data_IF_020799561907
#
_entry.id   IF_020799561907
#
_cell.length_a   1.000
_cell.length_b   1.000
_cell.length_c   1.000
_cell.angle_alpha   90.00
_cell.angle_beta   90.00
_cell.angle_gamma   90.00
#
_symmetry.space_group_name_H-M   'P 1'
#
loop_
_entity.id
_entity.type
_entity.pdbx_description
1 polymer ?
#
# COMPACT_ATOMS: atom_id res chain seq x y z
N UNK A 1 62.47 -41.71 3.25
CA UNK A 1 62.96 -40.75 1.82
C UNK A 1 62.02 -39.55 2.05
N UNK A 2 62.33 -38.27 2.22
CA UNK A 2 62.50 -37.17 1.18
C UNK A 2 60.96 -36.89 1.16
N UNK A 3 60.73 -35.00 1.66
CA UNK A 3 61.87 -34.25 1.94
C UNK A 3 60.60 -32.70 1.45
N UNK A 4 61.67 -31.59 1.95
CA UNK A 4 61.17 -30.24 1.47
C UNK A 4 59.40 -29.53 1.57
N UNK A 5 59.46 -28.84 1.98
CA UNK A 5 59.94 -27.13 2.34
C UNK A 5 58.77 -26.67 1.28
N UNK A 6 58.30 -25.33 1.83
CA UNK A 6 58.24 -24.31 1.59
C UNK A 6 57.67 -23.07 2.40
N UNK A 7 58.02 -22.18 2.74
CA UNK A 7 57.04 -21.17 3.15
C UNK A 7 56.78 -20.10 2.35
N UNK A 8 55.45 -19.28 2.67
CA UNK A 8 55.66 -17.47 2.52
C UNK A 8 54.88 -16.75 3.43
N UNK A 9 55.38 -16.02 4.44
CA UNK A 9 54.40 -14.89 4.86
C UNK A 9 54.48 -13.70 4.29
N UNK A 10 53.19 -12.73 4.12
CA UNK A 10 53.53 -11.42 3.76
C UNK A 10 52.58 -10.92 5.30
N UNK A 11 53.30 -9.99 5.60
CA UNK A 11 52.69 -8.94 6.66
C UNK A 11 52.62 -7.91 6.10
N UNK A 12 52.32 -6.57 6.55
CA UNK A 12 52.17 -5.15 6.44
C UNK A 12 51.42 -4.46 4.97
N UNK A 13 50.46 -3.28 5.43
CA UNK A 13 50.49 -2.29 6.45
C UNK A 13 49.21 -1.51 6.67
N UNK A 14 49.07 -1.38 7.71
CA UNK A 14 48.42 0.48 7.69
C UNK A 14 47.47 1.19 6.99
N UNK A 15 46.29 1.14 7.62
CA UNK A 15 44.81 2.67 8.65
C UNK A 15 44.92 3.29 7.39
N UNK A 16 44.12 4.30 7.96
CA UNK A 16 42.68 4.85 6.93
C UNK A 16 42.85 6.07 6.52
N UNK A 17 42.09 6.85 6.06
CA UNK A 17 41.96 8.52 6.24
C UNK A 17 39.93 8.70 6.82
N UNK A 18 40.41 9.27 7.99
CA UNK A 18 39.26 9.80 8.30
C UNK A 18 39.59 11.63 7.41
N UNK A 19 38.07 12.16 7.15
CA UNK A 19 38.15 13.43 7.12
C UNK A 19 37.16 13.91 7.00
N UNK A 20 35.76 14.20 7.45
CA UNK A 20 34.36 15.55 6.96
C UNK A 20 35.60 16.86 6.64
N UNK A 21 35.66 17.75 6.91
CA UNK A 21 34.08 18.51 6.97
C UNK A 21 33.44 19.77 6.13
N UNK A 22 33.05 20.96 6.30
CA UNK A 22 32.33 21.75 7.18
C UNK A 22 31.29 22.18 6.46
N UNK A 23 30.06 22.45 7.35
CA UNK A 23 28.57 23.64 7.69
C UNK A 23 29.43 25.13 7.49
N UNK A 24 28.94 25.51 7.15
CA UNK A 24 28.37 27.70 7.23
C UNK A 24 29.28 28.33 6.84
N UNK A 25 28.41 29.28 5.99
CA UNK A 25 28.28 30.49 6.07
C UNK A 25 27.52 31.48 4.86
N UNK A 26 26.64 32.19 4.92
CA UNK A 26 25.89 33.09 4.52
C UNK A 26 26.75 33.79 3.13
N UNK A 27 26.34 34.50 2.18
CA UNK A 27 26.54 36.15 1.81
C UNK A 27 25.72 35.96 0.53
N UNK A 28 24.79 37.26 1.01
CA UNK A 28 24.04 37.71 -0.19
C UNK A 28 24.36 38.23 -1.19
N UNK A 29 23.52 38.43 -2.05
CA UNK A 29 23.81 39.02 -3.87
C UNK A 29 22.98 40.62 -3.39
N UNK A 30 23.81 41.19 -3.99
CA UNK A 30 23.33 42.75 -3.66
C UNK A 30 22.26 43.30 -4.34
N UNK A 31 21.88 44.38 -3.87
CA UNK A 31 20.56 45.22 -4.06
C UNK A 31 21.22 46.51 -5.40
N UNK A 32 20.15 46.60 -6.50
CA UNK A 32 19.94 47.75 -6.84
C UNK A 32 20.64 48.32 -8.33
N UNK A 33 20.22 48.55 -9.32
CA UNK A 33 19.73 49.67 -10.31
C UNK A 33 18.32 49.10 -10.77
N UNK A 34 17.59 49.77 -10.79
CA UNK A 34 16.69 51.03 -10.87
C UNK A 34 16.83 51.47 -12.47
N UNK A 35 15.89 50.84 -13.11
CA UNK A 35 14.15 52.22 -14.20
C UNK A 35 13.18 51.55 -13.59
N UNK A 36 12.08 52.31 -13.06
CA UNK A 36 12.10 54.39 -13.16
C UNK A 36 10.98 53.53 -14.45
N UNK A 37 9.64 53.39 -14.05
CA UNK A 37 8.69 54.43 -14.57
C UNK A 37 7.18 54.13 -13.97
N UNK A 38 6.93 55.12 -13.36
CA UNK A 38 5.19 55.91 -13.12
C UNK A 38 4.34 54.86 -13.55
N UNK A 39 2.96 54.67 -12.09
CA UNK A 39 1.31 55.05 -12.69
C UNK A 39 0.59 54.16 -12.22
N UNK A 40 -0.29 54.31 -10.91
CA UNK A 40 -1.31 53.89 -10.59
C UNK A 40 -2.05 52.96 -11.24
N UNK A 41 -2.51 51.89 -11.01
CA UNK A 41 -4.08 51.65 -10.88
C UNK A 41 -4.79 50.10 -10.63
N UNK A 42 -4.77 49.39 -9.57
CA UNK A 42 -5.22 48.56 -9.44
C UNK A 42 -5.35 47.30 -10.76
N UNK A 43 -3.91 46.29 -10.40
CA UNK A 43 -4.12 45.23 -11.08
C UNK A 43 -3.64 43.88 -9.97
N UNK A 44 -3.59 44.01 -8.80
CA UNK A 44 -3.31 43.38 -7.46
C UNK A 44 -4.14 41.91 -7.42
N UNK A 45 -5.35 42.22 -7.78
CA UNK A 45 -6.32 40.64 -7.80
C UNK A 45 -6.34 39.67 -9.50
N UNK A 46 -5.03 40.33 -10.52
CA UNK A 46 -5.33 39.71 -11.62
C UNK A 46 -4.02 39.09 -11.39
N UNK A 47 -2.90 38.99 -10.96
CA UNK A 47 -2.17 38.55 -10.27
C UNK A 47 -1.79 37.49 -9.66
N UNK A 48 -2.53 37.56 -8.70
CA UNK A 48 -2.88 36.26 -7.61
C UNK A 48 -3.69 35.47 -8.01
N UNK A 49 -4.07 35.58 -9.41
CA UNK A 49 -5.14 34.11 -9.60
C UNK A 49 -4.55 33.16 -10.70
N UNK A 50 -3.47 33.73 -11.12
CA UNK A 50 -2.55 33.15 -12.06
C UNK A 50 -1.66 32.23 -10.89
N UNK A 51 -0.95 33.42 -9.90
CA UNK A 51 -0.06 32.72 -9.06
C UNK A 51 -0.66 31.67 -8.07
N UNK A 52 -1.99 31.74 -7.62
CA UNK A 52 -2.86 30.57 -6.59
C UNK A 52 -2.60 29.16 -7.80
N UNK A 53 -3.48 29.57 -8.96
CA UNK A 53 -3.86 28.52 -9.69
C UNK A 53 -2.13 27.70 -10.44
N UNK A 54 -1.00 27.96 -10.39
CA UNK A 54 0.25 27.72 -10.52
C UNK A 54 0.96 27.03 -9.21
N UNK A 55 0.47 28.18 -8.15
CA UNK A 55 1.11 27.51 -6.78
C UNK A 55 -0.03 26.02 -6.42
N UNK A 56 -1.15 25.70 -6.61
CA UNK A 56 -2.40 24.66 -6.49
C UNK A 56 -1.58 23.54 -7.66
N UNK A 57 -1.26 23.85 -9.02
CA UNK A 57 -0.61 22.51 -9.60
C UNK A 57 0.73 21.78 -9.43
N UNK A 58 1.01 23.06 -8.20
CA UNK A 58 2.53 22.87 -7.72
C UNK A 58 2.78 21.69 -7.08
N UNK A 59 1.58 21.34 -6.26
CA UNK A 59 1.93 21.28 -4.54
C UNK A 59 1.02 20.30 -4.24
N UNK A 60 1.30 18.77 -4.36
CA UNK A 60 0.20 17.61 -4.06
C UNK A 60 0.04 17.12 -2.45
N UNK A 61 -1.21 17.40 -2.13
CA UNK A 61 -1.75 16.95 -0.85
C UNK A 61 -3.04 17.43 -0.39
N UNK A 62 -3.50 17.84 0.94
CA UNK A 62 -4.06 17.94 1.66
C UNK A 62 -4.57 19.58 1.65
N UNK A 63 -3.39 20.71 1.29
CA UNK A 63 -3.76 21.76 1.00
C UNK A 63 -4.20 22.24 -0.46
N UNK A 64 -4.29 21.64 -1.08
CA UNK A 64 -4.93 21.55 -2.46
C UNK A 64 -6.48 21.55 -2.20
N UNK A 65 -7.06 20.71 -1.62
CA UNK A 65 -8.57 20.53 -1.10
C UNK A 65 -9.44 22.51 -0.68
N UNK A 66 -8.80 22.92 0.37
CA UNK A 66 -8.80 24.24 0.91
C UNK A 66 -8.19 25.14 -0.11
N UNK A 67 -7.22 25.14 -1.10
CA UNK A 67 -6.86 25.88 -2.32
C UNK A 67 -8.19 25.85 -3.34
N UNK A 68 -8.71 24.98 -3.81
CA UNK A 68 -9.74 24.43 -4.41
C UNK A 68 -11.03 25.26 -4.11
N UNK A 69 -11.52 25.11 -2.71
CA UNK A 69 -12.71 25.95 -2.88
C UNK A 69 -12.66 27.41 -2.93
N UNK A 70 -11.27 28.14 -2.18
CA UNK A 70 -11.23 29.59 -2.13
C UNK A 70 -10.98 29.39 -3.82
N UNK A 71 -10.47 29.13 -4.76
CA UNK A 71 -10.27 29.44 -6.48
C UNK A 71 -11.84 29.09 -7.01
N UNK A 72 -12.53 28.09 -6.77
CA UNK A 72 -13.88 28.37 -7.19
C UNK A 72 -14.77 29.51 -6.33
N UNK A 73 -14.28 29.38 -5.12
CA UNK A 73 -15.08 30.68 -4.89
C UNK A 73 -15.33 32.34 -5.33
N UNK A 74 -13.62 32.62 -6.16
CA UNK A 74 -13.21 33.63 -6.18
C UNK A 74 -13.23 34.07 -7.96
N UNK A 75 -13.60 32.52 -8.59
CA UNK A 75 -13.89 32.25 -10.05
C UNK A 75 -15.11 32.31 -10.03
N UNK A 76 -16.10 31.79 -9.43
CA UNK A 76 -17.40 32.43 -9.60
C UNK A 76 -18.19 33.59 -9.27
N UNK A 77 -17.31 34.43 -8.49
CA UNK A 77 -17.42 35.79 -8.10
C UNK A 77 -17.23 36.82 -9.17
N UNK A 78 -15.97 36.47 -9.79
CA UNK A 78 -15.40 37.06 -11.21
C UNK A 78 -16.20 36.99 -12.44
N UNK A 79 -16.89 35.90 -12.36
CA UNK A 79 -17.44 35.61 -13.44
C UNK A 79 -19.21 36.30 -13.34
N UNK A 80 -19.22 36.05 -12.05
CA UNK A 80 -20.65 36.92 -11.99
C UNK A 80 -20.26 38.49 -12.46
N UNK A 81 -19.30 38.98 -11.93
CA UNK A 81 -18.72 40.46 -12.66
C UNK A 81 -19.01 40.56 -13.95
N UNK A 82 -18.57 39.62 -14.83
CA UNK A 82 -18.33 39.53 -16.13
C UNK A 82 -19.64 39.44 -16.39
N UNK A 83 -20.57 38.92 -16.24
CA UNK A 83 -21.91 38.51 -16.49
C UNK A 83 -22.94 39.39 -16.45
N UNK A 84 -22.85 40.30 -15.13
CA UNK A 84 -23.38 41.45 -14.79
C UNK A 84 -22.93 42.80 -15.62
N UNK A 85 -21.69 42.93 -16.58
CA UNK A 85 -21.54 43.87 -16.82
C UNK A 85 -21.92 43.70 -18.29
N UNK A 86 -22.13 42.16 -18.93
CA UNK A 86 -22.48 41.83 -20.12
C UNK A 86 -24.26 42.09 -20.25
N UNK A 87 -24.64 41.53 -18.95
CA UNK A 87 -26.61 41.99 -18.64
C UNK A 87 -26.84 43.22 -18.94
N UNK A 88 -26.07 43.99 -18.66
CA UNK A 88 -26.19 45.73 -18.64
C UNK A 88 -26.16 46.55 -20.09
N UNK A 89 -25.76 45.83 -20.95
CA UNK A 89 -26.15 45.90 -22.20
C UNK A 89 -24.61 47.04 -22.83
N UNK A 90 -23.48 46.36 -22.02
CA UNK A 90 -22.28 47.32 -22.33
C UNK A 90 -21.67 45.88 -23.29
N UNK A 91 -20.83 47.02 -24.11
CA UNK A 91 -20.05 45.81 -24.64
C UNK A 91 -18.71 44.97 -24.09
N UNK A 92 -18.68 43.54 -23.68
CA UNK A 92 -17.56 43.30 -22.95
C UNK A 92 -15.99 43.55 -23.23
N UNK A 93 -14.94 44.33 -23.04
CA UNK A 93 -13.80 44.78 -23.08
C UNK A 93 -13.00 43.48 -23.34
N UNK A 94 -11.77 43.92 -24.06
CA UNK A 94 -10.72 42.52 -24.31
C UNK A 94 -10.80 42.21 -22.92
N UNK A 95 -10.59 42.82 -21.75
CA UNK A 95 -9.97 42.81 -20.75
C UNK A 95 -11.09 41.37 -19.77
N UNK A 96 -12.67 41.92 -20.38
CA UNK A 96 -13.55 40.90 -19.50
C UNK A 96 -13.63 39.86 -20.25
N UNK A 97 -13.19 39.86 -21.77
CA UNK A 97 -12.81 38.24 -21.69
C UNK A 97 -11.81 37.19 -21.52
N UNK A 98 -10.78 38.29 -20.72
CA UNK A 98 -9.97 37.36 -20.51
C UNK A 98 -10.15 36.71 -18.78
N UNK A 99 -10.62 37.98 -18.11
CA UNK A 99 -11.19 37.14 -17.13
C UNK A 99 -12.08 36.47 -16.88
N UNK A 100 -13.26 36.00 -17.97
CA UNK A 100 -14.06 35.22 -18.26
C UNK A 100 -13.32 34.01 -18.89
N UNK A 101 -12.53 33.89 -18.94
CA UNK A 101 -11.53 32.79 -19.59
C UNK A 101 -10.46 31.80 -18.57
N UNK A 102 -10.46 32.89 -17.59
CA UNK A 102 -9.23 32.71 -16.41
C UNK A 102 -10.43 31.76 -15.57
N UNK A 103 -11.74 32.82 -15.14
CA UNK A 103 -12.31 32.11 -14.21
C UNK A 103 -12.72 30.79 -14.50
N UNK A 104 -13.06 30.40 -16.32
CA UNK A 104 -13.85 29.02 -16.68
C UNK A 104 -12.45 28.02 -16.15
N UNK A 105 -11.05 28.55 -16.44
CA UNK A 105 -9.74 27.74 -16.22
C UNK A 105 -9.97 27.29 -14.68
N UNK A 106 -9.74 28.16 -13.91
CA UNK A 106 -10.13 28.24 -12.59
C UNK A 106 -11.02 27.42 -11.47
N UNK A 107 -12.39 27.67 -12.46
CA UNK A 107 -13.71 26.49 -12.25
C UNK A 107 -13.30 25.71 -12.43
N UNK A 108 -12.80 25.19 -13.34
CA UNK A 108 -12.23 23.79 -14.22
C UNK A 108 -11.13 23.81 -13.41
N UNK A 109 -10.41 23.94 -13.09
CA UNK A 109 -9.14 23.52 -12.11
C UNK A 109 -9.66 23.13 -10.90
N UNK A 110 -10.68 24.00 -10.12
CA UNK A 110 -11.23 23.80 -9.02
C UNK A 110 -11.95 21.92 -8.78
N UNK A 111 -13.15 22.45 -9.77
CA UNK A 111 -14.01 20.47 -9.68
C UNK A 111 -12.65 19.51 -10.17
N UNK A 112 -12.21 19.91 -10.70
CA UNK A 112 -10.88 18.66 -10.94
C UNK A 112 -10.70 17.73 -9.86
N UNK A 113 -10.47 19.40 -8.40
CA UNK A 113 -10.12 18.67 -7.16
C UNK A 113 -11.51 18.73 -6.25
N UNK A 114 -12.45 18.29 -7.19
CA UNK A 114 -13.76 18.11 -6.27
C UNK A 114 -14.00 17.87 -4.90
N UNK A 115 -14.80 18.21 -3.57
CA UNK A 115 -14.19 18.28 -2.27
C UNK A 115 -14.36 16.56 -2.62
N UNK A 116 -13.31 16.05 -1.53
CA UNK A 116 -12.97 14.72 -0.93
C UNK A 116 -14.34 14.60 -0.03
N UNK A 117 -15.29 13.63 -0.48
CA UNK A 117 -16.43 13.49 0.43
C UNK A 117 -15.88 12.72 1.64
N UNK A 118 -15.68 13.70 2.84
CA UNK A 118 -15.65 13.56 3.85
C UNK A 118 -15.74 12.56 4.66
N UNK A 119 -17.63 12.14 4.62
CA UNK A 119 -18.14 10.99 4.44
C UNK A 119 -17.80 9.46 3.99
N UNK A 120 -17.15 9.52 2.76
CA UNK A 120 -16.68 8.43 2.01
C UNK A 120 -15.45 7.96 2.79
N UNK A 121 -14.48 8.78 3.02
CA UNK A 121 -13.35 8.59 3.25
C UNK A 121 -13.54 8.65 5.26
N UNK A 122 -14.23 9.08 6.18
CA UNK A 122 -14.34 8.01 7.07
C UNK A 122 -15.17 7.04 7.55
N UNK A 123 -15.83 6.15 6.39
CA UNK A 123 -16.53 5.18 5.82
C UNK A 123 -15.32 4.09 5.72
N UNK A 124 -14.72 4.48 4.79
CA UNK A 124 -13.10 3.94 4.42
C UNK A 124 -12.48 3.48 5.53
N UNK A 125 -12.11 4.53 6.34
CA UNK A 125 -11.36 4.44 7.28
C UNK A 125 -12.01 3.66 8.66
N UNK A 126 -13.13 3.61 8.69
CA UNK A 126 -13.80 2.72 9.42
C UNK A 126 -13.81 1.34 9.30
N UNK A 127 -14.34 0.96 8.11
CA UNK A 127 -13.97 -0.52 7.25
C UNK A 127 -12.51 -0.48 7.78
N UNK A 128 -11.79 -0.11 7.42
CA UNK A 128 -10.06 -0.27 7.29
C UNK A 128 -9.99 -0.62 9.18
N UNK A 129 -10.48 -0.12 9.83
CA UNK A 129 -10.58 -0.47 11.45
C UNK A 129 -11.26 -1.65 11.60
N UNK A 130 -12.14 -2.19 11.14
CA UNK A 130 -13.03 -3.26 11.72
C UNK A 130 -12.59 -4.01 11.10
N UNK A 131 -11.86 -4.41 9.75
CA UNK A 131 -11.49 -5.27 9.11
C UNK A 131 -9.70 -5.68 10.29
N UNK A 132 -9.56 -4.41 10.85
CA UNK A 132 -7.95 -4.76 11.20
C UNK A 132 -8.33 -5.52 12.74
N UNK A 133 -9.46 -5.20 13.43
CA UNK A 133 -10.00 -5.34 14.51
C UNK A 133 -10.09 -7.23 14.32
N UNK A 134 -10.64 -7.59 13.53
CA UNK A 134 -11.49 -8.97 12.96
C UNK A 134 -10.07 -9.76 12.61
N UNK A 135 -9.21 -9.06 11.98
CA UNK A 135 -7.57 -10.06 11.96
C UNK A 135 -7.28 -10.04 12.99
N UNK A 136 -7.03 -8.91 13.84
CA UNK A 136 -6.14 -8.87 14.96
C UNK A 136 -6.96 -10.27 15.77
N UNK A 137 -8.23 -10.30 16.20
CA UNK A 137 -8.47 -10.88 16.98
C UNK A 137 -8.57 -12.45 16.63
N UNK A 138 -8.94 -12.99 14.99
CA UNK A 138 -8.25 -14.09 14.62
C UNK A 138 -7.04 -14.53 15.23
N UNK A 139 -5.83 -13.64 14.80
CA UNK A 139 -4.43 -13.94 15.14
C UNK A 139 -4.02 -14.41 16.70
N UNK A 140 -4.79 -13.60 17.45
CA UNK A 140 -4.75 -13.49 19.09
C UNK A 140 -5.48 -15.02 19.54
N UNK A 141 -6.58 -15.69 18.73
CA UNK A 141 -7.03 -16.86 19.40
C UNK A 141 -6.11 -18.11 19.00
N UNK A 142 -5.12 -17.61 18.21
CA UNK A 142 -4.49 -18.66 17.37
C UNK A 142 -3.01 -18.33 17.99
N UNK A 143 -2.42 -17.47 19.16
CA UNK A 143 -1.63 -16.87 19.23
C UNK A 143 -0.52 -16.35 18.62
N UNK A 144 -0.74 -15.77 17.30
CA UNK A 144 0.05 -15.51 16.21
C UNK A 144 0.18 -13.77 16.10
N UNK A 145 0.88 -13.18 16.19
CA UNK A 145 1.23 -11.42 16.11
C UNK A 145 1.79 -11.16 14.51
N UNK A 146 1.25 -9.96 14.00
CA UNK A 146 1.31 -9.72 13.03
C UNK A 146 2.74 -9.00 12.79
N UNK A 147 3.35 -9.03 11.67
CA UNK A 147 5.12 -8.55 11.34
C UNK A 147 4.32 -7.91 9.70
N UNK A 148 4.75 -6.81 10.16
CA UNK A 148 4.12 -5.74 8.80
C UNK A 148 5.82 -6.33 8.15
N UNK A 149 4.39 -6.45 6.62
CA UNK A 149 5.92 -6.70 5.25
C UNK A 149 5.95 -5.09 4.85
N UNK A 150 6.75 -4.99 3.82
CA UNK A 150 7.22 -3.24 3.23
C UNK A 150 5.54 -3.48 2.19
N UNK A 151 5.13 -2.42 1.96
CA UNK A 151 3.12 -2.31 1.41
C UNK A 151 4.21 -1.94 -0.02
N UNK A 152 4.93 -2.81 -0.96
CA UNK A 152 4.97 -2.62 -2.12
C UNK A 152 4.43 -3.56 -2.82
N UNK A 153 4.94 -3.92 -3.97
CA UNK A 153 4.29 -5.30 -4.80
C UNK A 153 4.76 -6.80 -4.33
N UNK A 154 5.66 -6.42 -3.53
CA UNK A 154 6.29 -7.76 -3.13
C UNK A 154 5.96 -8.64 -1.62
N UNK A 155 4.94 -7.74 -1.48
CA UNK A 155 4.25 -7.90 0.32
C UNK A 155 3.39 -9.23 0.16
N UNK A 156 2.85 -9.90 -0.25
CA UNK A 156 2.94 -11.80 -0.30
C UNK A 156 3.78 -12.19 -0.43
N UNK A 157 4.82 -12.31 -1.24
CA UNK A 157 6.01 -13.10 -1.55
C UNK A 157 7.10 -13.02 -0.09
N UNK A 158 6.81 -11.69 0.48
CA UNK A 158 7.79 -11.07 1.63
C UNK A 158 7.52 -11.92 2.81
N UNK A 159 5.88 -11.93 2.95
CA UNK A 159 5.15 -12.54 3.94
C UNK A 159 5.78 -14.08 3.72
N UNK A 160 5.47 -14.87 2.61
CA UNK A 160 5.32 -16.33 2.28
C UNK A 160 6.89 -16.47 3.10
N UNK A 161 8.01 -15.78 2.15
CA UNK A 161 9.23 -16.07 2.48
C UNK A 161 9.34 -16.34 3.51
N UNK A 162 8.97 -15.55 4.42
CA UNK A 162 9.09 -15.18 6.34
C UNK A 162 8.71 -16.44 6.98
N UNK A 163 7.59 -16.73 6.21
CA UNK A 163 7.17 -17.83 6.85
C UNK A 163 7.55 -19.47 6.74
N UNK A 164 8.21 -19.31 5.55
CA UNK A 164 9.50 -20.20 4.91
C UNK A 164 10.45 -20.56 5.98
N UNK A 165 11.32 -19.17 6.07
CA UNK A 165 11.86 -18.89 6.93
C UNK A 165 12.10 -20.34 8.14
N UNK A 166 10.84 -19.60 8.58
CA UNK A 166 10.46 -19.79 10.43
C UNK A 166 10.26 -21.52 10.61
N UNK A 167 9.78 -21.55 9.73
CA UNK A 167 9.51 -23.17 9.00
C UNK A 167 10.94 -23.84 9.11
N UNK A 168 11.75 -23.33 8.93
CA UNK A 168 12.55 -24.08 8.27
C UNK A 168 13.10 -24.52 6.89
N UNK A 169 12.15 -24.38 6.04
CA UNK A 169 12.02 -24.70 4.83
C UNK A 169 12.75 -23.49 3.82
N UNK A 170 13.19 -22.71 4.30
CA UNK A 170 14.65 -21.98 3.77
C UNK A 170 15.53 -21.41 4.69
N UNK A 171 16.66 -21.42 4.20
CA UNK A 171 17.77 -20.20 4.62
C UNK A 171 17.42 -18.79 4.95
N UNK A 172 18.02 -18.07 5.47
CA UNK A 172 17.81 -16.55 6.14
C UNK A 172 17.77 -16.06 5.05
N UNK A 173 19.07 -16.52 4.49
CA UNK A 173 19.98 -15.72 2.70
C UNK A 173 19.00 -15.82 1.90
N UNK A 174 18.27 -16.99 1.62
CA UNK A 174 17.00 -17.14 0.63
C UNK A 174 15.69 -16.48 0.91
N UNK A 175 15.35 -16.15 1.86
CA UNK A 175 13.78 -15.89 2.47
C UNK A 175 13.45 -14.64 1.84
N UNK A 176 13.64 -14.17 0.73
CA UNK A 176 13.52 -13.27 0.22
C UNK A 176 12.05 -13.19 -1.25
N UNK A 177 11.33 -12.05 -1.22
CA UNK A 177 10.61 -12.54 -2.35
C UNK A 177 10.95 -12.51 -3.40
N UNK A 178 12.55 -12.78 -4.23
CA UNK A 178 12.53 -12.94 -5.33
C UNK A 178 12.79 -14.35 -5.43
N UNK A 179 13.42 -15.05 -4.14
CA UNK A 179 13.22 -16.51 -4.23
C UNK A 179 12.00 -17.21 -4.17
N UNK A 180 10.55 -16.46 -3.63
CA UNK A 180 9.37 -17.36 -3.89
C UNK A 180 8.84 -16.76 -5.08
N UNK A 181 9.22 -15.34 -5.42
CA UNK A 181 8.72 -15.50 -7.18
C UNK A 181 8.91 -16.20 -8.16
N UNK A 182 10.42 -16.84 -8.07
CA UNK A 182 10.63 -17.48 -8.58
C UNK A 182 10.34 -19.00 -8.40
N UNK A 183 10.09 -19.55 -7.54
CA UNK A 183 9.48 -20.90 -7.03
C UNK A 183 7.81 -20.55 -7.49
N UNK A 184 7.13 -20.02 -7.14
CA UNK A 184 6.09 -19.83 -7.65
C UNK A 184 6.12 -19.99 -9.27
N UNK A 185 6.19 -18.64 -10.03
CA UNK A 185 6.67 -18.82 -11.73
C UNK A 185 6.76 -20.14 -12.05
N UNK A 186 7.92 -20.76 -11.64
CA UNK A 186 8.59 -21.54 -11.85
C UNK A 186 7.77 -23.29 -11.87
N UNK A 187 6.98 -23.25 -10.73
CA UNK A 187 5.63 -24.22 -10.56
C UNK A 187 4.75 -23.95 -11.40
N UNK A 188 4.19 -22.67 -11.51
CA UNK A 188 3.07 -22.41 -12.71
C UNK A 188 3.84 -23.01 -13.80
N UNK A 189 4.71 -22.48 -14.39
CA UNK A 189 5.17 -22.80 -15.77
C UNK A 189 5.14 -24.44 -15.89
N UNK A 190 5.38 -25.32 -15.23
CA UNK A 190 5.89 -26.58 -14.74
C UNK A 190 3.98 -27.24 -14.93
N UNK A 191 3.02 -26.50 -14.43
CA UNK A 191 2.06 -27.23 -14.49
C UNK A 191 0.81 -26.53 -14.52
N UNK A 192 0.67 -25.54 -16.07
CA UNK A 192 -0.19 -25.26 -16.68
C UNK A 192 -1.71 -25.17 -16.43
N UNK A 193 -1.68 -26.60 -16.89
CA UNK A 193 -2.88 -27.19 -16.43
C UNK A 193 -3.96 -26.59 -14.90
N UNK A 194 -3.24 -26.62 -14.13
CA UNK A 194 -3.39 -26.45 -12.62
C UNK A 194 -4.05 -24.70 -12.21
N UNK A 195 -3.43 -23.96 -13.29
CA UNK A 195 -3.82 -22.49 -13.62
C UNK A 195 -4.60 -22.16 -14.44
N UNK A 196 -4.10 -22.22 -15.66
CA UNK A 196 -5.20 -21.69 -17.01
C UNK A 196 -6.39 -21.75 -16.11
N UNK A 197 -7.24 -22.87 -15.82
CA UNK A 197 -8.77 -22.25 -16.30
C UNK A 197 -8.89 -21.30 -14.76
N UNK A 198 -8.26 -20.49 -14.22
CA UNK A 198 -8.44 -19.74 -13.42
C UNK A 198 -8.08 -18.40 -13.24
N UNK A 199 -7.37 -18.19 -14.55
CA UNK A 199 -6.33 -16.99 -14.96
C UNK A 199 -7.23 -16.48 -16.18
N UNK A 200 -7.71 -14.98 -15.98
CA UNK A 200 -8.47 -14.14 -16.50
C UNK A 200 -7.77 -13.60 -17.64
N UNK A 201 -8.05 -13.76 -19.07
CA UNK A 201 -7.37 -12.91 -20.00
C UNK A 201 -7.31 -11.35 -19.62
N UNK A 202 -5.75 -11.18 -19.90
CA UNK A 202 -5.36 -9.41 -19.59
C UNK A 202 -6.59 -8.47 -20.24
N UNK A 203 -7.41 -8.63 -21.48
CA UNK A 203 -7.97 -7.62 -21.90
C UNK A 203 -9.29 -8.07 -21.72
N UNK A 204 -9.95 -9.35 -20.51
CA UNK A 204 -11.43 -9.57 -20.77
C UNK A 204 -11.49 -10.48 -21.49
N UNK A 205 -13.23 -10.87 -21.52
CA UNK A 205 -13.83 -12.05 -22.36
C UNK A 205 -13.64 -11.34 -23.89
N UNK A 206 -13.39 -10.26 -23.99
CA UNK A 206 -14.00 -9.60 -25.37
C UNK A 206 -12.16 -9.32 -26.19
N UNK A 207 -11.28 -9.57 -25.29
CA UNK A 207 -9.78 -9.22 -25.07
C UNK A 207 -9.14 -9.74 -26.70
N UNK A 208 -8.48 -9.32 -27.06
CA UNK A 208 -7.58 -9.49 -28.49
C UNK A 208 -6.37 -10.50 -27.83
N UNK A 209 -6.98 -12.27 -28.15
CA UNK A 209 -6.47 -13.15 -27.83
C UNK A 209 -6.22 -14.10 -26.19
N UNK A 210 -8.00 -13.67 -25.86
CA UNK A 210 -8.52 -14.28 -24.74
C UNK A 210 -8.95 -15.59 -25.55
N UNK A 211 -9.34 -16.53 -25.19
CA UNK A 211 -10.06 -17.88 -25.65
C UNK A 211 -11.51 -17.49 -25.34
N UNK A 212 -12.52 -18.33 -25.99
CA UNK A 212 -13.97 -17.78 -26.36
C UNK A 212 -14.68 -17.69 -25.06
N UNK A 213 -13.87 -18.17 -23.70
CA UNK A 213 -14.25 -18.52 -22.48
C UNK A 213 -13.89 -17.63 -21.53
N UNK A 214 -13.22 -16.45 -22.24
CA UNK A 214 -12.50 -15.03 -21.70
C UNK A 214 -11.50 -15.70 -20.62
N UNK A 215 -10.38 -16.47 -21.02
CA UNK A 215 -9.36 -17.25 -20.16
C UNK A 215 -7.79 -16.88 -21.12
N UNK A 216 -7.15 -17.09 -20.58
CA UNK A 216 -5.45 -16.50 -20.76
C UNK A 216 -5.45 -17.78 -21.65
N UNK A 217 -4.52 -17.62 -22.94
CA UNK A 217 -3.87 -18.26 -23.65
C UNK A 217 -2.58 -18.72 -22.80
N UNK A 218 -1.75 -19.72 -23.58
CA UNK A 218 -0.88 -20.47 -23.50
C UNK A 218 0.77 -19.73 -23.03
N UNK A 219 0.35 -18.52 -24.29
CA UNK A 219 1.82 -17.32 -24.24
C UNK A 219 1.31 -16.08 -23.98
N UNK A 220 0.10 -15.71 -23.18
CA UNK A 220 -0.42 -14.90 -22.23
C UNK A 220 -0.06 -15.44 -20.61
N UNK A 221 0.10 -16.57 -20.48
CA UNK A 221 0.34 -17.15 -19.47
C UNK A 221 2.13 -17.21 -19.12
N UNK A 222 2.35 -17.81 -20.49
CA UNK A 222 4.19 -17.61 -19.92
C UNK A 222 4.48 -16.37 -19.75
N UNK A 223 3.87 -15.32 -19.92
CA UNK A 223 4.22 -13.44 -20.02
C UNK A 223 3.87 -13.39 -18.24
N UNK A 224 2.91 -14.19 -17.92
CA UNK A 224 2.36 -13.66 -16.99
C UNK A 224 3.18 -14.33 -15.73
N UNK A 225 3.80 -15.20 -16.19
CA UNK A 225 5.00 -16.29 -15.26
C UNK A 225 6.11 -15.49 -15.15
N UNK A 226 6.16 -14.95 -16.43
CA UNK A 226 7.49 -13.91 -16.61
C UNK A 226 7.30 -13.07 -15.71
N UNK A 227 6.37 -11.98 -15.84
CA UNK A 227 6.14 -10.56 -15.15
C UNK A 227 6.55 -11.23 -13.28
N UNK A 228 5.39 -12.54 -12.90
CA UNK A 228 5.34 -12.96 -11.71
C UNK A 228 7.01 -13.25 -10.71
N UNK A 229 8.07 -13.58 -11.96
CA UNK A 229 9.50 -14.10 -11.48
C UNK A 229 9.95 -12.92 -11.53
N UNK A 230 9.98 -11.95 -12.67
CA UNK A 230 10.78 -10.48 -13.40
C UNK A 230 10.46 -9.31 -12.43
N UNK A 231 9.21 -8.97 -12.29
CA UNK A 231 8.64 -7.72 -11.39
C UNK A 231 7.82 -7.89 -10.50
N UNK A 232 7.27 -6.27 -9.73
CA UNK A 232 7.04 -6.11 -8.54
C UNK A 232 5.01 -6.76 -9.05
N UNK A 233 4.83 -7.40 -9.42
CA UNK A 233 3.37 -7.73 -9.92
C UNK A 233 2.76 -8.18 -8.51
N UNK A 234 1.55 -7.63 -8.12
CA UNK A 234 0.94 -8.63 -7.04
C UNK A 234 0.97 -9.91 -7.41
N UNK A 235 1.01 -10.49 -6.12
CA UNK A 235 0.23 -11.61 -6.18
C UNK A 235 -0.75 -12.27 -5.67
N UNK A 236 -1.56 -13.02 -5.65
CA UNK A 236 -2.96 -13.90 -5.39
C UNK A 236 -3.20 -15.39 -4.91
N UNK A 237 -4.24 -15.77 -5.08
CA UNK A 237 -4.77 -17.22 -4.73
C UNK A 237 -3.79 -17.87 -5.75
N UNK A 238 -3.37 -17.89 -7.16
CA UNK A 238 -2.85 -18.89 -8.63
C UNK A 238 -1.42 -19.04 -7.17
N UNK A 239 -0.52 -17.74 -6.57
CA UNK A 239 0.81 -17.82 -6.46
C UNK A 239 0.52 -18.80 -4.99
N UNK A 240 -0.15 -18.29 -4.82
CA UNK A 240 -0.17 -18.74 -2.89
C UNK A 240 -0.18 -20.13 -3.45
N UNK A 241 -1.13 -20.76 -4.35
CA UNK A 241 -1.36 -22.64 -4.80
C UNK A 241 -0.11 -22.98 -4.79
N UNK A 242 0.75 -21.90 -6.13
CA UNK A 242 2.19 -22.57 -6.53
C UNK A 242 3.06 -22.97 -5.22
N UNK A 243 3.23 -21.44 -4.68
CA UNK A 243 3.79 -21.65 -3.56
C UNK A 243 4.05 -22.87 -2.39
N UNK A 244 2.51 -23.08 -2.17
CA UNK A 244 1.94 -24.27 -0.96
C UNK A 244 2.79 -25.63 -1.83
N UNK A 245 2.27 -25.53 -2.84
CA UNK A 245 2.34 -27.12 -3.95
C UNK A 245 4.43 -27.04 -3.85
N UNK A 246 4.88 -26.44 -4.12
CA UNK A 246 6.05 -25.74 -4.44
C UNK A 246 7.22 -25.99 -3.07
N UNK A 247 7.04 -25.88 -2.10
CA UNK A 247 7.35 -25.85 -0.79
C UNK A 247 6.74 -27.12 0.12
N UNK A 248 5.47 -27.76 -0.59
CA UNK A 248 4.80 -28.75 0.38
C UNK A 248 3.96 -27.98 1.38
N UNK A 249 3.74 -27.09 1.88
CA UNK A 249 3.38 -26.50 2.99
C UNK A 249 1.98 -25.98 2.86
N UNK A 250 0.94 -25.71 4.24
CA UNK A 250 -0.22 -25.15 4.21
C UNK A 250 -0.25 -23.59 4.14
N UNK A 251 -1.10 -22.74 3.22
CA UNK A 251 -1.18 -21.79 3.85
C UNK A 251 -2.48 -21.13 3.89
N UNK A 252 -2.16 -20.60 5.62
CA UNK A 252 -3.43 -20.29 6.41
C UNK A 252 -3.26 -19.09 5.84
N UNK A 253 -4.13 -17.89 5.60
CA UNK A 253 -4.62 -16.34 5.31
C UNK A 253 -5.61 -16.17 5.86
N UNK A 254 -5.27 -15.65 7.22
CA UNK A 254 -6.43 -14.74 7.91
C UNK A 254 -6.72 -13.61 7.26
N UNK A 255 -7.95 -13.21 7.05
CA UNK A 255 -8.34 -11.88 6.81
C UNK A 255 -9.94 -11.48 7.37
N UNK A 256 -10.30 -10.26 7.11
CA UNK A 256 -11.41 -10.03 7.59
C UNK A 256 -12.99 -10.03 7.45
N UNK A 257 -13.08 -11.03 6.22
CA UNK A 257 -14.08 -11.63 5.69
C UNK A 257 -14.32 -12.94 6.03
N UNK A 258 -15.39 -13.75 5.69
CA UNK A 258 -16.15 -15.02 5.81
C UNK A 258 -16.01 -15.99 4.70
N UNK A 259 -15.08 -16.89 4.90
CA UNK A 259 -14.50 -17.21 6.28
C UNK A 259 -12.98 -16.64 7.03
N UNK A 260 -13.07 -16.19 7.85
CA UNK A 260 -11.80 -15.83 8.62
C UNK A 260 -10.21 -15.85 8.58
N UNK A 261 -10.20 -17.47 8.09
CA UNK A 261 -9.32 -17.94 7.56
C UNK A 261 -9.61 -19.03 6.19
N UNK A 262 -8.58 -18.45 5.06
CA UNK A 262 -8.53 -19.31 3.86
C UNK A 262 -7.61 -20.15 3.48
N UNK A 263 -7.32 -21.56 3.51
CA UNK A 263 -6.70 -22.27 3.87
C UNK A 263 -6.28 -23.14 2.22
N UNK A 264 -5.21 -22.79 1.65
CA UNK A 264 -4.37 -23.14 1.21
C UNK A 264 -3.72 -24.77 0.82
N UNK A 265 -3.92 -26.16 0.32
CA UNK A 265 -3.20 -26.64 0.45
C UNK A 265 -2.18 -27.29 -0.86
N UNK A 266 -1.03 -28.17 -0.72
CA UNK A 266 -0.09 -28.82 -1.83
C UNK A 266 -1.02 -29.71 -2.31
N UNK A 267 -2.52 -30.24 -1.78
CA UNK A 267 -2.63 -31.53 -2.31
C UNK A 267 -4.18 -31.45 -1.61
N UNK A 268 -4.84 -32.29 -2.69
CA UNK A 268 -6.26 -32.50 -1.76
C UNK A 268 -6.05 -33.49 -0.65
N UNK A 269 -5.19 -34.65 -0.87
CA UNK A 269 -5.24 -35.52 0.13
C UNK A 269 -4.66 -35.26 1.70
N UNK A 270 -5.50 -35.43 2.46
CA UNK A 270 -5.54 -34.70 3.63
C UNK A 270 -4.53 -35.51 4.73
N UNK A 271 -3.74 -36.17 3.86
CA UNK A 271 -2.51 -37.30 4.71
C UNK A 271 -1.47 -37.24 3.72
N UNK A 272 -0.85 -36.04 2.95
CA UNK A 272 -0.09 -36.20 2.04
C UNK A 272 1.34 -36.62 2.49
N UNK A 273 1.64 -37.55 1.17
CA UNK A 273 3.03 -38.47 1.09
C UNK A 273 3.88 -38.45 2.55
N UNK A 274 3.35 -39.72 3.21
CA UNK A 274 4.10 -39.87 4.38
C UNK A 274 4.49 -39.25 5.76
N UNK A 275 2.81 -39.82 6.55
CA UNK A 275 2.87 -39.55 7.86
C UNK A 275 3.82 -38.67 8.55
N UNK A 276 2.45 -37.10 8.03
CA UNK A 276 2.89 -35.99 8.94
C UNK A 276 1.98 -35.08 8.50
N UNK A 277 0.99 -34.02 9.38
CA UNK A 277 0.38 -32.76 8.70
C UNK A 277 1.37 -32.20 7.76
N UNK A 278 1.14 -31.02 6.89
CA UNK A 278 1.96 -30.23 5.68
C UNK A 278 2.70 -29.33 7.45
N UNK A 279 3.13 -28.84 7.35
CA UNK A 279 4.08 -27.46 7.90
C UNK A 279 3.04 -26.21 7.37
N UNK A 280 2.58 -25.25 8.34
CA UNK A 280 1.41 -24.33 8.02
C UNK A 280 1.94 -22.90 8.41
N UNK A 281 1.99 -22.40 7.28
CA UNK A 281 2.91 -21.09 7.19
C UNK A 281 1.11 -20.14 7.33
N UNK A 282 1.63 -18.98 8.32
CA UNK A 282 0.38 -18.25 8.66
C UNK A 282 0.84 -16.81 8.10
N UNK A 283 -0.28 -16.07 7.26
CA UNK A 283 -0.19 -14.94 6.55
C UNK A 283 -1.30 -14.35 7.09
N UNK A 284 -1.88 -13.01 6.58
CA UNK A 284 -2.46 -12.51 6.87
C UNK A 284 -2.58 -11.19 5.38
N UNK A 285 -4.04 -11.09 5.35
CA UNK A 285 -4.73 -10.26 4.25
C UNK A 285 -5.38 -9.10 4.47
N UNK A 286 -5.16 -8.26 3.90
CA UNK A 286 -6.01 -6.66 4.10
C UNK A 286 -6.43 -6.09 2.93
N UNK A 287 -7.24 -5.77 2.44
CA UNK A 287 -8.24 -5.52 1.63
C UNK A 287 -8.42 -3.35 1.95
N UNK A 288 -8.37 -3.02 2.99
CA UNK A 288 -8.26 -1.90 3.75
C UNK A 288 -7.46 -0.96 3.85
N UNK A 289 -6.73 -1.65 4.41
CA UNK A 289 -5.52 -1.38 5.42
C UNK A 289 -4.89 -0.26 4.90
N UNK A 290 -4.33 -0.26 3.75
CA UNK A 290 -3.48 0.55 2.77
C UNK A 290 -4.20 1.68 1.53
N UNK A 291 -4.48 2.89 1.65
CA UNK A 291 -5.89 3.52 0.95
C UNK A 291 -4.76 3.26 -0.75
N UNK A 292 -3.88 2.22 -0.61
CA UNK A 292 -3.31 1.72 -2.11
C UNK A 292 -4.29 0.14 -2.49
N UNK A 293 -4.80 -0.45 -1.57
CA UNK A 293 -5.65 -1.43 -1.77
C UNK A 293 -5.29 -2.69 -0.94
N UNK A 294 -4.74 -3.75 -1.58
CA UNK A 294 -4.87 -4.69 -1.03
C UNK A 294 -3.00 -5.40 -0.44
N UNK A 295 -3.26 -6.08 0.96
CA UNK A 295 -1.84 -6.14 1.03
C UNK A 295 -1.65 -7.38 2.25
N UNK A 296 -0.57 -8.01 2.66
CA UNK A 296 -0.22 -9.26 3.06
C UNK A 296 1.14 -9.17 4.01
N UNK A 297 0.76 -9.44 5.09
CA UNK A 297 1.83 -9.18 6.71
C UNK A 297 1.95 -11.05 6.67
N UNK A 298 3.13 -11.13 7.16
CA UNK A 298 3.62 -12.73 7.74
C UNK A 298 2.48 -12.44 9.23
N UNK A 299 2.45 -13.51 9.67
CA UNK A 299 2.24 -13.86 11.40
C UNK A 299 2.99 -15.00 12.10
N UNK A 300 3.80 -14.36 12.92
CA UNK A 300 4.54 -15.03 13.85
C UNK A 300 4.23 -15.09 15.30
N UNK A 301 4.99 -16.36 15.82
CA UNK A 301 4.01 -17.04 16.97
C UNK A 301 4.29 -15.98 18.42
N UNK A 302 3.54 -15.53 19.10
CA UNK A 302 4.01 -13.84 19.93
C UNK A 302 4.42 -14.95 20.54
N UNK A 303 5.56 -14.06 21.40
CA UNK A 303 6.48 -13.77 22.58
C UNK A 303 5.47 -13.96 23.60
N UNK A 304 5.91 -14.75 24.86
CA UNK A 304 5.65 -15.31 26.12
C UNK A 304 5.31 -13.85 26.84
N UNK A 305 6.07 -12.55 26.31
CA UNK A 305 5.72 -11.27 27.17
C UNK A 305 4.62 -10.78 26.38
N UNK A 306 4.32 -11.00 25.40
CA UNK A 306 3.15 -10.19 24.58
C UNK A 306 1.60 -11.05 25.69
N UNK A 307 1.96 -12.76 25.88
CA UNK A 307 0.64 -12.95 26.08
C UNK A 307 -0.04 -12.79 27.14
N UNK A 308 1.06 -12.79 28.13
CA UNK A 308 0.76 -12.40 29.90
C UNK A 308 -0.14 -11.70 30.09
N UNK A 309 0.36 -9.74 29.21
CA UNK A 309 -0.41 -8.58 29.83
C UNK A 309 -1.53 -8.67 29.05
N UNK A 310 -1.82 -9.29 28.04
CA UNK A 310 -3.15 -9.32 26.86
C UNK A 310 -4.01 -10.78 28.01
N UNK A 311 -3.33 -11.33 28.66
CA UNK A 311 -4.40 -12.35 28.95
C UNK A 311 -4.79 -11.90 30.69
N UNK A 312 -4.23 -10.81 31.13
CA UNK A 312 -4.20 -9.90 32.29
C UNK A 312 -5.60 -8.98 31.63
N UNK A 313 -5.70 -8.46 30.85
CA UNK A 313 -6.11 -7.21 30.50
C UNK A 313 -7.59 -8.19 29.84
N UNK A 314 -7.32 -8.61 29.07
CA UNK A 314 -9.44 -9.42 29.25
C UNK A 314 -10.01 -10.00 30.11
N UNK A 315 -8.74 -10.62 31.12
CA UNK A 315 -9.76 -10.88 32.89
C UNK A 315 -9.96 -9.74 33.54
N UNK A 316 -9.98 -8.56 33.24
CA UNK A 316 -10.75 -7.38 33.77
C UNK A 316 -12.27 -7.34 33.10
N UNK A 317 -12.16 -7.61 31.43
CA UNK A 317 -13.04 -6.97 31.09
C UNK A 317 -14.27 -8.80 31.01
N UNK A 318 -13.76 -9.58 31.05
CA UNK A 318 -14.81 -10.53 31.51
C UNK A 318 -15.07 -10.79 33.06
N UNK A 319 -14.36 -9.93 33.65
CA UNK A 319 -15.35 -9.53 35.20
C UNK A 319 -16.55 -8.92 35.12
N UNK A 320 -16.42 -7.99 34.30
CA UNK A 320 -17.39 -7.00 34.24
C UNK A 320 -18.99 -7.76 33.37
N UNK A 321 -18.07 -8.76 32.69
CA UNK A 321 -19.50 -9.42 31.92
C UNK A 321 -19.68 -10.58 32.55
N UNK A 322 -19.41 -10.73 33.62
CA UNK A 322 -20.06 -12.59 33.92
C UNK A 322 -20.12 -11.62 35.41
N UNK A 323 -20.62 -10.83 35.94
CA UNK A 323 -21.42 -10.20 37.06
C UNK A 323 -21.91 -9.10 36.55
N UNK A 324 -23.13 -8.73 36.04
CA UNK A 324 -24.07 -8.11 36.08
C UNK A 324 -24.08 -7.54 37.57
N UNK A 325 -24.14 -6.05 37.75
CA UNK A 325 -24.31 -5.23 39.28
C UNK A 325 -25.14 -6.61 39.46
N UNK A 326 -25.45 -7.43 41.00
CA UNK A 326 -26.57 -7.66 41.27
C UNK A 326 -27.15 -6.35 42.69
N UNK A 327 -27.48 -5.45 42.08
CA UNK A 327 -28.51 -4.34 42.72
C UNK A 327 -30.09 -5.19 43.68
N UNK A 328 -29.50 -5.81 44.37
CA UNK A 328 -30.56 -6.46 45.34
C UNK A 328 -30.18 -6.48 46.71
N UNK A 329 -29.30 -5.60 47.42
CA UNK A 329 -29.00 -5.66 48.89
C UNK A 329 -30.74 -5.26 49.66
N UNK A 330 -31.81 -5.98 49.55
CA UNK A 330 -32.21 -6.59 50.49
C UNK A 330 -31.79 -5.88 52.28
N UNK A 331 -31.92 -4.97 52.75
CA UNK A 331 -31.02 -4.65 54.38
C UNK A 331 -32.03 -5.21 54.84
N UNK A 332 -31.75 -6.22 55.88
CA UNK A 332 -32.07 -7.07 57.22
C UNK A 332 -31.48 -6.53 58.26
N UNK A 333 -32.28 -6.63 59.25
CA UNK A 333 -32.95 -6.12 60.39
C UNK A 333 -32.25 -5.28 61.47
#
# INVERSE_FOLDING_TARGET
MAGGKNRKKITKMFSPPTTSPPLANGHAPPLAESTGTDSAGASGGEDLLDELMAQMEAKDGSAQAEGAQVLGEVAASQQAEVDAKGAGGRKLSSKDKFKARQARKAEALAASYAPVDAGADARLEHEARAEETAIRAVCFRAHLELWECPPDGNCMFTAVADQLHLLGLLPAAEARPETTRHAAAQYMRAHPDDFLPFLPSVEGEDGQGATDDGLMTAQQFERYCGNIDSTAQWGGQPELLALAKAYGVEIDVVQGGTPSVVKTRPSDDPHGHGHGQWPVAHISYHRRMYGLGEHYNSLRPMERHTIIPHLLYNHKDVHDHLHPHDHNQVPAP
#
